data_IF_080268138791
#
_entry.id   IF_080268138791
#
_cell.length_a   1.000
_cell.length_b   1.000
_cell.length_c   1.000
_cell.angle_alpha   90.00
_cell.angle_beta   90.00
_cell.angle_gamma   90.00
#
_symmetry.space_group_name_H-M   'P 1'
#
loop_
_entity.id
_entity.type
_entity.pdbx_description
1 polymer ?
#
# COMPACT_ATOMS: atom_id res chain seq x y z
N UNK A 1 1.87 -4.57 -37.20
CA UNK A 1 1.48 -4.08 -36.25
C UNK A 1 0.99 -2.48 -37.20
N UNK A 2 0.04 -1.53 -36.47
CA UNK A 2 -0.06 0.07 -37.07
C UNK A 2 0.97 0.58 -36.34
N UNK A 3 1.34 2.05 -37.27
CA UNK A 3 2.26 2.36 -36.43
C UNK A 3 1.74 3.71 -35.69
N UNK A 4 0.80 4.05 -35.27
CA UNK A 4 0.41 4.12 -34.21
C UNK A 4 0.76 3.79 -32.67
N UNK A 5 0.29 2.30 -32.96
CA UNK A 5 0.17 1.24 -31.95
C UNK A 5 1.95 1.46 -31.25
N UNK A 6 2.90 1.49 -32.62
CA UNK A 6 4.26 1.57 -32.08
C UNK A 6 4.85 2.97 -31.58
N UNK A 7 4.06 3.76 -31.79
CA UNK A 7 3.95 5.14 -31.23
C UNK A 7 3.71 5.06 -30.02
N UNK A 8 2.76 4.76 -29.11
CA UNK A 8 1.95 4.42 -28.41
C UNK A 8 2.99 3.84 -27.36
N UNK A 9 3.47 2.60 -27.79
CA UNK A 9 4.18 2.02 -26.71
C UNK A 9 5.83 2.43 -26.69
N UNK A 10 6.42 3.15 -27.26
CA UNK A 10 7.36 4.09 -27.67
C UNK A 10 7.51 4.89 -26.86
N UNK A 11 6.43 5.86 -26.56
CA UNK A 11 6.09 7.17 -26.09
C UNK A 11 5.83 6.41 -24.39
N UNK A 12 5.10 5.31 -24.05
CA UNK A 12 4.72 4.85 -22.61
C UNK A 12 5.93 4.16 -22.20
N UNK A 13 6.99 3.80 -22.68
CA UNK A 13 8.43 3.26 -22.37
C UNK A 13 8.82 4.69 -21.86
N UNK A 14 9.27 5.06 -22.93
CA UNK A 14 9.91 6.90 -22.18
C UNK A 14 9.56 7.42 -20.97
N UNK A 15 8.15 7.32 -21.04
CA UNK A 15 7.50 8.01 -19.74
C UNK A 15 7.80 7.26 -18.18
N UNK A 16 7.26 5.95 -18.57
CA UNK A 16 8.09 4.95 -17.63
C UNK A 16 9.73 4.97 -16.95
N UNK A 17 10.73 5.26 -18.01
CA UNK A 17 11.93 5.25 -17.28
C UNK A 17 12.14 6.53 -17.40
N UNK A 18 11.70 7.61 -17.65
CA UNK A 18 11.59 9.29 -17.36
C UNK A 18 11.57 9.07 -15.30
N UNK A 19 9.81 8.42 -15.04
CA UNK A 19 10.16 8.36 -13.99
C UNK A 19 10.38 7.27 -13.09
N UNK A 20 10.87 6.27 -13.48
CA UNK A 20 11.79 5.28 -12.53
C UNK A 20 12.42 5.57 -11.83
N UNK A 21 13.90 6.05 -13.02
CA UNK A 21 15.19 6.86 -12.31
C UNK A 21 14.78 7.94 -11.32
N UNK A 22 13.94 9.27 -11.23
CA UNK A 22 13.70 9.95 -9.40
C UNK A 22 13.09 8.95 -8.89
N UNK A 23 12.15 8.80 -8.97
CA UNK A 23 11.10 7.65 -8.11
C UNK A 23 12.26 6.04 -7.09
N UNK A 24 13.53 5.77 -8.52
CA UNK A 24 14.21 4.78 -7.51
C UNK A 24 15.57 5.72 -6.99
N UNK A 25 15.81 6.92 -6.96
CA UNK A 25 16.60 7.59 -6.14
C UNK A 25 15.72 8.40 -5.15
N UNK A 26 15.21 8.55 -5.08
CA UNK A 26 14.08 9.13 -3.88
C UNK A 26 13.94 7.32 -3.08
N UNK A 27 13.77 6.51 -3.30
CA UNK A 27 13.21 5.20 -2.53
C UNK A 27 14.70 4.76 -2.28
N UNK A 28 16.27 4.85 -2.74
CA UNK A 28 16.77 4.47 -2.06
C UNK A 28 17.46 5.43 -1.25
N UNK A 29 17.22 6.92 -1.30
CA UNK A 29 17.70 7.53 -0.25
C UNK A 29 16.60 7.15 1.17
N UNK A 30 15.50 7.07 1.13
CA UNK A 30 14.34 6.57 1.74
C UNK A 30 14.90 5.60 2.83
N UNK A 31 15.38 4.07 2.01
CA UNK A 31 15.86 3.02 2.85
C UNK A 31 17.17 3.58 3.15
N UNK A 32 17.88 4.27 2.93
CA UNK A 32 18.89 4.38 3.56
C UNK A 32 18.99 5.38 4.55
N UNK A 33 17.78 6.03 5.13
CA UNK A 33 17.64 7.07 5.92
C UNK A 33 18.54 8.16 5.99
N UNK A 34 18.53 8.56 4.37
CA UNK A 34 18.89 10.23 3.89
C UNK A 34 17.43 10.75 4.09
N UNK A 35 18.24 12.33 4.17
CA UNK A 35 17.04 13.59 4.14
C UNK A 35 16.43 13.44 3.27
N UNK A 36 14.86 13.39 2.91
CA UNK A 36 14.18 13.64 1.47
C UNK A 36 14.05 15.16 1.34
N UNK A 37 13.53 15.64 0.40
CA UNK A 37 12.60 16.57 0.69
C UNK A 37 11.20 16.80 1.10
N UNK A 38 11.06 15.69 1.31
CA UNK A 38 9.62 15.52 2.12
C UNK A 38 9.83 15.43 3.74
N UNK A 39 10.74 15.23 4.14
CA UNK A 39 11.19 14.99 5.47
C UNK A 39 10.98 15.99 6.61
N UNK A 40 11.45 17.07 6.73
CA UNK A 40 10.52 18.06 7.53
C UNK A 40 9.37 18.43 7.43
N UNK A 41 8.17 17.42 6.80
CA UNK A 41 6.92 17.41 7.00
C UNK A 41 6.75 16.35 7.14
N UNK A 42 7.00 15.30 6.90
CA UNK A 42 6.25 13.86 7.01
C UNK A 42 7.28 13.10 8.23
N UNK A 43 8.51 13.69 9.03
CA UNK A 43 9.14 13.48 10.09
C UNK A 43 8.39 13.72 11.24
N UNK A 44 7.70 14.47 11.43
CA UNK A 44 6.93 14.86 12.81
C UNK A 44 6.03 13.98 12.75
N UNK A 45 5.20 13.83 12.09
CA UNK A 45 4.13 12.90 11.56
C UNK A 45 4.25 11.89 11.89
N UNK A 46 5.37 10.60 11.16
CA UNK A 46 6.47 9.14 11.26
C UNK A 46 6.67 9.42 12.93
N UNK A 47 7.08 9.93 13.25
CA UNK A 47 7.40 10.17 14.98
C UNK A 47 6.09 10.09 15.90
N UNK A 48 5.57 10.79 15.61
CA UNK A 48 3.75 10.95 16.23
C UNK A 48 3.54 9.53 15.50
N UNK A 49 3.27 8.79 14.80
CA UNK A 49 2.35 7.40 14.65
C UNK A 49 3.68 6.34 15.01
N UNK A 50 4.71 6.39 15.12
CA UNK A 50 5.58 5.46 15.60
C UNK A 50 5.46 5.49 17.54
N UNK A 51 5.01 6.73 18.01
CA UNK A 51 4.83 6.94 19.67
C UNK A 51 3.28 5.99 19.27
N UNK A 52 2.30 6.61 18.55
CA UNK A 52 1.15 6.19 18.80
C UNK A 52 0.58 4.49 19.02
N UNK A 53 1.70 3.97 17.44
CA UNK A 53 1.93 2.43 17.48
C UNK A 53 2.56 1.45 18.08
N UNK A 54 3.34 2.45 19.10
CA UNK A 54 4.53 1.73 19.80
C UNK A 54 5.93 1.50 19.58
N UNK A 55 6.06 1.86 18.12
CA UNK A 55 7.26 1.23 17.33
C UNK A 55 8.51 1.97 17.85
N UNK A 56 9.56 1.21 17.97
CA UNK A 56 10.74 1.77 18.00
C UNK A 56 11.28 1.65 16.30
N UNK A 57 11.76 2.82 15.74
CA UNK A 57 12.43 3.18 14.26
C UNK A 57 14.03 2.84 14.96
N UNK A 58 14.36 2.94 16.52
CA UNK A 58 15.77 2.06 15.90
C UNK A 58 16.21 0.69 16.31
N UNK A 59 15.12 -0.45 16.17
CA UNK A 59 15.16 -1.64 16.53
C UNK A 59 14.92 -2.74 14.93
N UNK A 60 16.26 -3.17 14.52
CA UNK A 60 16.17 -3.87 13.39
C UNK A 60 15.43 -5.06 13.80
N UNK A 61 14.97 -5.47 12.58
CA UNK A 61 13.61 -7.01 12.78
C UNK A 61 14.76 -7.74 12.09
N UNK A 62 15.13 -9.49 12.76
CA UNK A 62 15.57 -10.01 12.47
C UNK A 62 13.95 -10.77 11.48
N UNK A 63 15.20 -11.40 10.69
CA UNK A 63 13.83 -11.80 9.42
C UNK A 63 12.71 -12.62 9.98
N UNK A 64 13.05 -13.19 10.83
CA UNK A 64 11.79 -14.34 11.27
C UNK A 64 10.98 -13.54 11.95
N UNK A 65 11.04 -12.28 12.58
CA UNK A 65 9.79 -11.43 12.91
C UNK A 65 9.65 -10.62 11.97
N UNK A 66 10.30 -10.16 10.73
CA UNK A 66 9.41 -9.37 9.93
C UNK A 66 8.19 -10.68 9.30
N UNK A 67 9.04 -11.80 8.60
CA UNK A 67 8.08 -12.31 8.44
C UNK A 67 6.92 -12.80 8.87
N UNK A 68 7.09 -12.79 10.41
CA UNK A 68 6.03 -13.58 11.44
C UNK A 68 5.02 -11.83 11.21
N UNK A 69 5.65 -10.94 11.55
CA UNK A 69 4.45 -9.46 11.44
C UNK A 69 3.90 -9.22 10.15
N UNK A 70 4.67 -9.58 8.42
CA UNK A 70 4.15 -9.56 7.46
C UNK A 70 2.92 -10.57 7.36
N UNK A 71 3.18 -11.92 7.82
CA UNK A 71 2.00 -12.66 7.86
C UNK A 71 0.84 -12.44 8.82
N UNK A 72 1.47 -11.83 10.15
CA UNK A 72 -0.18 -11.36 10.68
C UNK A 72 -0.90 -10.25 10.48
N UNK A 73 -0.29 -9.42 9.46
CA UNK A 73 -0.63 -8.13 8.76
C UNK A 73 -1.60 -8.83 7.70
N UNK A 74 -1.04 -9.16 6.88
CA UNK A 74 -1.55 -10.21 6.13
C UNK A 74 -2.96 -11.17 5.90
N UNK A 75 -2.71 -11.69 7.45
CA UNK A 75 -3.89 -12.53 7.07
C UNK A 75 -5.15 -11.46 8.30
N UNK A 76 -4.55 -10.48 9.08
CA UNK A 76 -5.66 -9.32 9.66
C UNK A 76 -5.90 -8.72 8.58
N UNK A 77 -5.63 -8.00 7.19
CA UNK A 77 -5.60 -7.37 6.06
C UNK A 77 -6.97 -8.32 5.63
N UNK A 78 -7.07 -9.59 5.05
CA UNK A 78 -7.57 -10.01 4.51
C UNK A 78 -8.69 -10.57 5.46
N UNK A 79 -8.82 -10.98 6.61
CA UNK A 79 -10.12 -11.26 7.88
C UNK A 79 -10.71 -9.64 7.50
N UNK A 80 -10.05 -8.88 7.99
CA UNK A 80 -10.88 -7.22 7.53
C UNK A 80 -11.56 -6.95 6.65
N UNK A 81 -11.01 -7.10 5.33
CA UNK A 81 -11.42 -6.85 3.96
C UNK A 81 -13.09 -8.14 3.98
N UNK A 82 -12.31 -8.76 4.36
CA UNK A 82 -13.76 -10.10 4.36
C UNK A 82 -14.67 -9.96 4.71
N UNK A 83 -14.56 -9.56 6.65
CA UNK A 83 -15.79 -8.87 7.61
C UNK A 83 -16.55 -7.84 6.54
N UNK A 84 -15.34 -6.64 6.16
CA UNK A 84 -15.97 -5.47 5.42
C UNK A 84 -17.16 -5.89 4.37
N UNK A 85 -16.68 -6.78 3.69
CA UNK A 85 -17.54 -7.21 2.16
C UNK A 85 -18.82 -8.11 3.09
N UNK A 86 -18.10 -8.94 3.88
CA UNK A 86 -19.70 -10.05 4.68
C UNK A 86 -20.71 -9.03 5.89
N UNK A 87 -20.43 -7.45 5.80
CA UNK A 87 -20.80 -6.77 6.46
C UNK A 87 -21.44 -5.55 5.88
N UNK A 88 -20.99 -5.66 4.40
CA UNK A 88 -21.79 -4.61 3.87
C UNK A 88 -22.70 -4.36 3.80
N UNK A 89 -23.84 -5.24 3.66
CA UNK A 89 -25.13 -4.67 3.96
C UNK A 89 -25.64 -3.60 5.09
N UNK A 90 -24.62 -3.66 6.21
CA UNK A 90 -25.04 -2.91 6.99
C UNK A 90 -24.49 -1.81 7.71
N UNK A 91 -23.16 -1.52 6.88
CA UNK A 91 -22.20 -0.40 6.89
C UNK A 91 -22.97 1.01 6.20
N UNK A 92 -23.27 2.29 7.06
CA UNK A 92 -23.34 3.05 6.22
C UNK A 92 -22.32 3.90 5.10
N UNK A 93 -22.78 3.97 3.89
CA UNK A 93 -22.21 4.31 2.72
C UNK A 93 -22.53 3.21 2.09
N UNK A 94 -24.16 2.93 1.83
CA UNK A 94 -24.54 2.00 0.94
C UNK A 94 -25.78 2.62 0.46
N UNK A 95 -25.79 3.17 -0.51
CA UNK A 95 -26.79 4.19 -1.35
C UNK A 95 -27.72 3.19 -2.22
N UNK A 96 -27.19 2.23 -2.78
CA UNK A 96 -28.01 1.00 -3.69
C UNK A 96 -28.12 0.19 -2.92
N UNK A 97 -28.51 -0.21 -1.54
CA UNK A 97 -28.80 -0.85 -0.58
C UNK A 97 -27.95 -2.41 -0.53
N UNK A 98 -27.31 -2.55 -1.36
CA UNK A 98 -26.59 -3.80 -1.56
C UNK A 98 -26.00 -4.64 -0.09
N UNK A 99 -27.46 -5.92 0.39
CA UNK A 99 -26.94 -6.79 1.06
C UNK A 99 -25.59 -7.54 0.69
N UNK A 100 -25.34 -8.42 2.18
CA UNK A 100 -23.88 -9.11 2.20
C UNK A 100 -24.33 -10.18 1.02
N UNK A 101 -25.81 -11.01 0.81
CA UNK A 101 -26.18 -12.00 0.02
C UNK A 101 -25.61 -11.26 -1.51
N UNK A 102 -25.16 -10.48 -2.19
CA UNK A 102 -24.18 -10.26 -3.29
C UNK A 102 -23.27 -10.76 -3.78
N UNK A 103 -22.39 -10.77 -2.78
CA UNK A 103 -21.10 -11.57 -2.58
C UNK A 103 -21.25 -12.26 -1.30
N UNK A 104 -21.16 -13.25 -2.07
CA UNK A 104 -21.47 -14.89 -1.74
C UNK A 104 -19.97 -15.20 -0.75
N UNK A 105 -19.98 -15.81 0.35
CA UNK A 105 -19.04 -16.03 1.10
C UNK A 105 -17.58 -16.26 0.06
N UNK A 106 -17.70 -17.52 -0.75
CA UNK A 106 -16.60 -18.27 -1.81
C UNK A 106 -16.12 -16.76 -3.25
N UNK A 107 -17.03 -15.21 -3.15
CA UNK A 107 -16.57 -14.33 -3.56
C UNK A 107 -15.69 -13.19 -2.83
N UNK A 108 -16.18 -13.46 -1.31
CA UNK A 108 -15.34 -12.50 -0.53
C UNK A 108 -14.06 -12.65 0.15
N UNK A 109 -13.34 -14.09 -0.17
CA UNK A 109 -12.37 -14.71 -0.01
C UNK A 109 -11.02 -14.57 -0.67
#
# INVERSE_FOLDING_TARGET
MTANGLLQITIYFLVVLALAKPMGVFMARLFDGKRTFLHPVLRPVEVMLYRLSGVNESTEQRWTQYTAALLAFSIFSFLFVYLLQRLQGILPLNPQAFGAALVTPDLAF
#
